data_IF_945813531620
#
_entry.id   IF_945813531620
#
_cell.length_a   1.000
_cell.length_b   1.000
_cell.length_c   1.000
_cell.angle_alpha   90.00
_cell.angle_beta   90.00
_cell.angle_gamma   90.00
#
_symmetry.space_group_name_H-M   'P 1'
#
loop_
_entity.id
_entity.type
_entity.pdbx_description
1 polymer ?
#
# COMPACT_ATOMS: atom_id res chain seq x y z
N UNK A 1 22.86 5.03 -11.23
CA UNK A 1 22.65 6.16 -11.45
C UNK A 1 22.99 7.39 -11.29
N UNK A 2 24.43 8.05 -11.70
CA UNK A 2 24.94 9.38 -11.13
C UNK A 2 24.47 10.12 -12.54
N UNK A 3 24.18 11.50 -12.44
CA UNK A 3 23.99 12.49 -13.42
C UNK A 3 25.48 12.65 -14.02
N UNK A 4 25.94 12.63 -15.48
CA UNK A 4 27.34 12.79 -15.95
C UNK A 4 27.53 13.98 -15.43
N UNK A 5 27.44 15.05 -15.06
CA UNK A 5 28.16 15.84 -14.46
C UNK A 5 28.40 15.80 -12.32
N UNK A 6 28.04 14.82 -11.90
CA UNK A 6 28.37 14.51 -10.83
C UNK A 6 27.27 14.94 -10.10
N UNK A 7 26.44 15.93 -10.29
CA UNK A 7 25.47 16.22 -9.79
C UNK A 7 24.09 15.18 -9.42
N UNK A 8 22.83 15.85 -8.41
CA UNK A 8 22.16 14.90 -8.26
C UNK A 8 21.13 14.99 -9.82
N UNK A 9 20.20 14.16 -9.48
CA UNK A 9 19.46 14.27 -10.89
C UNK A 9 18.22 15.61 -10.55
N UNK A 10 17.62 15.91 -11.19
CA UNK A 10 16.04 16.81 -11.02
C UNK A 10 14.87 15.78 -11.07
N UNK A 11 13.77 16.33 -9.96
CA UNK A 11 12.76 15.20 -10.41
C UNK A 11 11.96 15.24 -11.98
N UNK A 12 12.26 16.16 -12.64
CA UNK A 12 12.14 16.29 -14.12
C UNK A 12 12.98 15.34 -14.96
N UNK A 13 14.09 14.96 -14.75
CA UNK A 13 15.06 14.32 -15.16
C UNK A 13 14.76 12.56 -15.05
N UNK A 14 14.62 12.44 -13.26
CA UNK A 14 14.46 11.44 -12.68
C UNK A 14 13.15 10.92 -13.52
N UNK A 15 11.87 11.47 -13.67
CA UNK A 15 10.77 10.96 -14.29
C UNK A 15 10.72 10.53 -15.51
N UNK A 16 11.55 11.52 -16.58
CA UNK A 16 11.91 11.02 -18.12
C UNK A 16 12.58 10.14 -18.25
N UNK A 17 13.69 9.38 -17.32
CA UNK A 17 14.03 8.32 -17.48
C UNK A 17 13.40 7.14 -17.14
N UNK A 18 12.56 6.94 -15.91
CA UNK A 18 11.50 6.50 -15.77
C UNK A 18 10.66 5.90 -16.55
N UNK A 19 10.27 6.89 -17.20
CA UNK A 19 8.93 7.13 -18.50
C UNK A 19 9.66 5.88 -19.39
N UNK A 20 10.90 6.59 -20.05
CA UNK A 20 11.70 5.86 -20.79
C UNK A 20 12.19 4.34 -21.13
N UNK A 21 12.38 3.72 -19.31
CA UNK A 21 12.06 2.15 -19.23
C UNK A 21 11.31 2.06 -19.21
N UNK A 22 10.04 2.17 -18.44
CA UNK A 22 8.84 1.59 -18.96
C UNK A 22 8.16 1.85 -20.22
N UNK A 23 8.70 2.37 -21.06
CA UNK A 23 8.64 2.61 -23.06
C UNK A 23 9.02 1.68 -23.38
N UNK A 24 10.64 1.12 -22.78
CA UNK A 24 11.41 0.08 -23.49
C UNK A 24 11.10 -1.12 -22.87
N UNK A 25 10.60 -1.10 -21.95
CA UNK A 25 10.12 -2.80 -21.62
C UNK A 25 8.50 -2.80 -22.25
N UNK A 26 7.75 -2.15 -22.01
CA UNK A 26 6.43 -1.86 -23.13
C UNK A 26 5.46 -2.28 -22.11
N UNK A 27 5.73 -1.60 -20.78
CA UNK A 27 4.91 -1.53 -19.64
C UNK A 27 3.76 -0.44 -19.92
N UNK A 28 2.57 -0.67 -19.54
CA UNK A 28 1.40 0.34 -19.46
C UNK A 28 2.14 1.63 -18.52
N UNK A 29 2.16 2.97 -19.37
CA UNK A 29 2.55 3.93 -18.66
C UNK A 29 2.01 4.77 -17.26
N UNK A 30 2.53 4.43 -16.10
CA UNK A 30 1.96 4.70 -15.16
C UNK A 30 2.51 5.91 -14.19
N UNK A 31 2.36 6.99 -14.02
CA UNK A 31 2.95 8.03 -12.86
C UNK A 31 3.39 7.24 -12.36
N UNK A 32 5.08 7.69 -11.70
CA UNK A 32 6.26 7.22 -10.58
C UNK A 32 5.32 7.36 -9.05
N UNK A 33 4.26 8.32 -8.41
CA UNK A 33 3.71 8.68 -7.65
C UNK A 33 2.49 7.47 -7.62
N UNK A 34 2.03 6.92 -8.60
CA UNK A 34 0.66 6.39 -8.91
C UNK A 34 1.41 4.65 -8.19
N UNK A 35 2.65 4.77 -8.89
CA UNK A 35 3.51 3.34 -8.53
C UNK A 35 3.88 3.10 -7.17
N UNK A 36 4.42 4.64 -6.55
CA UNK A 36 4.88 4.81 -5.16
C UNK A 36 3.38 4.28 -4.47
N UNK A 37 1.79 4.94 -4.76
CA UNK A 37 1.16 4.76 -3.94
C UNK A 37 0.53 3.54 -4.29
N UNK A 38 0.62 2.76 -5.16
CA UNK A 38 0.29 1.09 -4.90
C UNK A 38 0.69 0.48 -4.27
N UNK A 39 2.09 0.40 -4.63
CA UNK A 39 2.70 -0.25 -3.16
C UNK A 39 3.06 -0.44 -1.99
N UNK A 40 2.31 0.83 -1.61
CA UNK A 40 2.07 1.15 0.19
C UNK A 40 0.90 0.41 0.21
N UNK A 41 -0.25 0.25 -0.89
CA UNK A 41 -1.44 0.04 -0.36
C UNK A 41 -1.48 -1.46 -0.50
N UNK A 42 -0.95 -2.19 -1.07
CA UNK A 42 -0.14 -3.45 -1.35
C UNK A 42 0.30 -3.77 0.40
N UNK A 43 1.16 -3.30 0.73
CA UNK A 43 1.97 -3.32 2.10
C UNK A 43 0.97 -3.10 3.35
N UNK A 44 -0.02 -2.03 3.11
CA UNK A 44 -0.82 -2.11 4.10
C UNK A 44 -1.55 -3.16 4.30
N UNK A 45 -2.04 -4.15 2.86
CA UNK A 45 -3.07 -5.12 3.27
C UNK A 45 -2.48 -6.47 3.09
N UNK A 46 -1.37 -6.58 3.00
CA UNK A 46 -0.29 -7.52 3.63
C UNK A 46 0.50 -7.62 5.04
N UNK A 47 -0.46 -6.57 5.78
CA UNK A 47 0.19 -6.77 7.53
C UNK A 47 1.20 -6.21 7.90
N UNK A 48 1.67 -5.02 7.08
CA UNK A 48 2.59 -3.91 7.26
C UNK A 48 2.11 -3.00 8.55
N UNK A 49 2.34 -2.85 9.81
CA UNK A 49 1.95 -1.64 10.73
C UNK A 49 1.85 -0.61 10.34
N UNK A 50 0.83 0.02 11.00
CA UNK A 50 0.42 1.40 10.16
C UNK A 50 1.44 2.63 10.27
N UNK A 51 2.60 2.07 11.34
CA UNK A 51 3.62 3.36 11.94
C UNK A 51 4.19 2.98 11.23
N UNK A 52 4.75 1.49 10.51
CA UNK A 52 5.87 1.92 9.74
C UNK A 52 6.09 2.09 8.75
N UNK A 53 4.83 2.01 8.08
CA UNK A 53 4.24 2.67 6.69
C UNK A 53 4.19 4.20 6.59
N UNK A 54 3.60 4.60 7.52
CA UNK A 54 4.05 6.28 7.91
C UNK A 54 5.14 6.55 7.61
N UNK A 55 5.80 5.79 8.26
CA UNK A 55 7.60 6.22 8.52
C UNK A 55 8.31 6.18 7.07
N UNK A 56 7.85 4.91 6.36
CA UNK A 56 8.15 4.72 5.21
C UNK A 56 7.67 5.94 3.88
N UNK A 57 6.60 6.23 4.07
CA UNK A 57 6.04 7.38 3.22
C UNK A 57 6.02 8.34 3.23
N UNK A 58 6.67 8.59 4.70
CA UNK A 58 7.78 10.02 4.98
C UNK A 58 5.87 10.81 5.72
N UNK A 59 5.02 10.32 5.65
CA UNK A 59 3.96 10.89 6.86
C UNK A 59 4.10 11.13 8.46
N UNK A 60 3.73 12.35 8.54
CA UNK A 60 3.79 12.76 10.44
C UNK A 60 2.61 12.21 11.16
N UNK A 61 1.65 11.52 10.49
CA UNK A 61 0.51 10.86 10.99
C UNK A 61 0.18 9.65 10.36
N UNK A 62 -0.26 8.97 11.44
CA UNK A 62 -0.64 7.45 10.78
C UNK A 62 -2.32 7.51 10.51
N UNK A 63 -2.61 8.78 10.79
CA UNK A 63 -4.13 9.03 10.59
C UNK A 63 -4.21 8.97 8.95
N UNK A 64 -2.93 9.80 8.22
CA UNK A 64 -3.21 10.69 6.77
C UNK A 64 -2.78 9.01 6.43
N UNK A 65 -1.83 8.25 6.29
CA UNK A 65 -1.50 6.77 5.97
C UNK A 65 -2.33 6.19 5.87
N UNK A 66 -3.29 5.91 7.17
CA UNK A 66 -4.66 4.78 6.70
C UNK A 66 -5.46 5.59 5.90
N UNK A 67 -5.81 6.72 5.85
CA UNK A 67 -6.57 7.55 4.54
C UNK A 67 -6.57 7.18 3.37
N UNK A 68 -4.88 6.90 2.86
CA UNK A 68 -4.30 6.88 1.87
C UNK A 68 -4.23 5.69 1.48
N UNK A 69 -4.00 4.23 2.20
CA UNK A 69 -3.34 3.12 1.79
C UNK A 69 -4.55 1.98 2.52
N UNK A 70 -5.45 2.26 3.42
CA UNK A 70 -6.58 1.25 3.96
C UNK A 70 -7.67 1.46 3.16
N UNK A 71 -8.01 1.00 2.29
CA UNK A 71 -9.46 1.27 1.82
C UNK A 71 -9.99 -0.63 1.93
N UNK A 72 -10.82 -0.56 2.87
CA UNK A 72 -11.55 -1.68 3.69
C UNK A 72 -12.60 -2.15 2.11
N UNK A 73 -12.69 -3.55 2.32
CA UNK A 73 -13.47 -4.18 1.24
C UNK A 73 -14.43 -4.93 1.65
N UNK A 74 -15.49 -5.01 1.38
CA UNK A 74 -16.80 -6.39 1.86
C UNK A 74 -15.73 -7.74 2.61
N UNK A 75 -14.90 -8.18 1.49
CA UNK A 75 -13.89 -9.19 1.92
C UNK A 75 -13.28 -9.12 2.72
N UNK A 76 -13.07 -8.07 3.73
CA UNK A 76 -12.26 -7.51 5.20
C UNK A 76 -13.13 -7.54 6.00
N UNK A 77 -14.38 -7.36 5.77
CA UNK A 77 -15.50 -7.94 7.26
C UNK A 77 -16.29 -9.07 7.30
N UNK A 78 -15.60 -10.34 5.65
CA UNK A 78 -16.46 -11.51 6.12
C UNK A 78 -16.22 -12.27 7.14
N UNK A 79 -14.88 -12.21 7.42
CA UNK A 79 -14.77 -12.76 8.91
C UNK A 79 -15.35 -11.89 10.37
N UNK A 80 -16.13 -10.98 9.89
CA UNK A 80 -16.24 -10.26 11.45
C UNK A 80 -17.45 -10.76 11.85
N UNK A 81 -18.56 -11.78 11.26
CA UNK A 81 -19.57 -12.55 12.15
C UNK A 81 -19.08 -13.42 13.11
N UNK A 82 -18.14 -14.35 12.21
CA UNK A 82 -17.40 -15.70 13.18
C UNK A 82 -16.78 -15.13 14.09
N UNK A 83 -15.87 -14.46 14.10
CA UNK A 83 -14.79 -13.60 15.79
C UNK A 83 -16.53 -13.43 16.26
N UNK A 84 -17.12 -12.50 16.18
CA UNK A 84 -18.35 -11.90 16.36
C UNK A 84 -18.92 -13.16 17.55
N UNK A 85 -19.66 -14.49 16.94
CA UNK A 85 -20.15 -15.34 17.27
C UNK A 85 -19.23 -16.11 18.51
N UNK A 86 -18.07 -16.28 18.09
CA UNK A 86 -16.72 -16.58 19.11
C UNK A 86 -16.75 -16.22 20.39
N UNK A 87 -16.89 -14.54 20.39
CA UNK A 87 -16.87 -14.06 21.57
C UNK A 87 -18.14 -13.98 22.16
N UNK A 88 -19.77 -13.79 21.76
CA UNK A 88 -21.02 -13.91 22.26
C UNK A 88 -21.27 -15.37 23.01
N UNK A 89 -20.26 -16.68 22.68
CA UNK A 89 -20.31 -17.65 23.45
C UNK A 89 -21.30 -18.25 23.03
N UNK A 90 -21.68 -18.28 21.23
CA UNK A 90 -22.53 -19.16 20.67
C UNK A 90 -22.23 -20.35 20.59
N UNK A 91 -22.84 -21.11 21.58
CA UNK A 91 -22.82 -22.62 22.00
C UNK A 91 -22.67 -23.14 21.14
N UNK A 92 -22.49 -24.61 20.59
CA UNK A 92 -22.95 -25.36 19.86
C UNK A 92 -23.60 -26.18 20.41
N UNK A 93 -25.31 -26.49 20.07
CA UNK A 93 -26.01 -26.81 21.11
C UNK A 93 -26.26 -28.32 20.55
N UNK A 94 -25.08 -29.27 19.91
CA UNK A 94 -25.10 -30.69 19.25
C UNK A 94 -24.01 -31.14 19.82
N UNK A 95 -24.99 -31.77 20.86
CA UNK A 95 -24.61 -33.43 21.05
C UNK A 95 -25.36 -33.42 22.14
N UNK A 96 -26.33 -34.10 21.80
CA UNK A 96 -26.94 -35.66 23.17
C UNK A 96 -27.87 -36.10 21.99
#
# INVERSE_FOLDING_TARGET
>A
MVHETGEAFTIRQLRRHAYRLIESLGLRRVRLYDDHSSCFTYLANNGVPDHILARWAGHTSVKTTKNWYVKPDVEDLRGAPTVWDGLHGGATEEQV
#
